data_IF_925636487269
#
_entry.id   IF_925636487269
#
_cell.length_a   1.000
_cell.length_b   1.000
_cell.length_c   1.000
_cell.angle_alpha   90.00
_cell.angle_beta   90.00
_cell.angle_gamma   90.00
#
_symmetry.space_group_name_H-M   'P 1'
#
loop_
_entity.id
_entity.type
_entity.pdbx_description
1 polymer ?
#
# COMPACT_ATOMS: atom_id res chain seq x y z
N UNK A 1 -31.71 -3.96 16.93
CA UNK A 1 -31.73 -2.68 17.19
C UNK A 1 -32.27 -1.96 15.68
N UNK A 2 -32.39 -0.47 16.78
CA UNK A 2 -32.98 0.73 16.03
C UNK A 2 -32.35 1.45 15.62
N UNK A 3 -32.77 1.61 14.24
CA UNK A 3 -32.11 2.62 13.18
C UNK A 3 -32.25 4.28 13.75
N UNK A 4 -31.78 5.05 13.49
CA UNK A 4 -31.97 6.45 13.74
C UNK A 4 -31.72 7.22 12.68
N UNK A 5 -32.64 7.66 12.14
CA UNK A 5 -32.39 8.60 11.46
C UNK A 5 -32.70 10.29 11.58
N UNK A 6 -31.94 10.87 11.05
CA UNK A 6 -32.10 12.59 11.72
C UNK A 6 -32.60 13.26 10.11
N UNK A 7 -33.51 13.72 10.65
CA UNK A 7 -34.62 14.47 9.49
C UNK A 7 -33.16 15.63 9.09
N UNK A 8 -32.79 15.58 7.86
CA UNK A 8 -32.00 16.88 7.52
C UNK A 8 -32.35 17.77 7.62
N UNK A 9 -31.75 18.97 8.39
CA UNK A 9 -31.24 20.26 7.96
C UNK A 9 -30.11 20.22 6.47
N UNK A 10 -30.40 21.45 5.62
CA UNK A 10 -30.01 21.61 4.47
C UNK A 10 -28.15 21.64 4.78
N UNK A 11 -27.66 21.94 5.69
CA UNK A 11 -26.28 22.13 6.14
C UNK A 11 -25.32 21.12 6.49
N UNK A 12 -25.92 20.24 6.64
CA UNK A 12 -24.78 18.60 6.99
C UNK A 12 -24.67 17.89 5.50
N UNK A 13 -25.24 18.06 4.90
CA UNK A 13 -24.57 17.42 3.37
C UNK A 13 -23.53 17.50 2.74
N UNK A 14 -23.19 18.82 2.89
CA UNK A 14 -21.58 19.24 2.12
C UNK A 14 -20.62 18.76 3.31
N UNK A 15 -20.75 18.91 4.46
CA UNK A 15 -19.44 18.99 5.94
C UNK A 15 -18.97 17.41 6.32
N UNK A 16 -20.19 16.20 5.09
CA UNK A 16 -19.97 14.45 5.68
C UNK A 16 -19.21 14.42 4.18
N UNK A 17 -19.13 14.93 3.23
CA UNK A 17 -17.73 14.50 1.81
C UNK A 17 -16.46 15.30 2.08
N UNK A 18 -16.52 15.72 2.89
CA UNK A 18 -14.93 16.43 3.55
C UNK A 18 -14.43 15.56 4.43
N UNK A 19 -15.15 14.97 4.96
CA UNK A 19 -14.43 13.72 5.90
C UNK A 19 -13.92 12.50 5.91
N UNK A 20 -13.76 12.68 4.21
CA UNK A 20 -13.82 10.48 3.83
C UNK A 20 -12.12 10.70 3.87
N UNK A 21 -11.56 10.09 4.77
CA UNK A 21 -10.33 9.32 4.47
C UNK A 21 -9.77 8.72 2.81
N UNK A 22 -9.11 9.09 2.38
CA UNK A 22 -8.66 8.89 0.50
C UNK A 22 -8.19 7.23 1.17
N UNK A 23 -8.68 6.43 0.17
CA UNK A 23 -8.54 5.05 -0.19
C UNK A 23 -7.27 4.65 -1.25
N UNK A 24 -6.19 4.10 -1.01
CA UNK A 24 -5.36 4.56 -1.26
C UNK A 24 -4.51 2.71 -1.74
N UNK A 25 -4.63 1.82 -0.85
CA UNK A 25 -3.34 0.70 -0.18
C UNK A 25 -4.04 -0.43 -1.21
N UNK A 26 -5.59 -0.51 -1.43
CA UNK A 26 -6.00 -1.48 -2.56
C UNK A 26 -5.46 -1.32 -3.60
N UNK A 27 -4.94 -0.56 -4.44
CA UNK A 27 -4.60 0.15 -5.57
C UNK A 27 -2.94 -0.60 -5.65
N UNK A 28 -2.20 -0.39 -4.73
CA UNK A 28 -1.04 -0.86 -4.54
C UNK A 28 -0.89 -1.97 -4.19
N UNK A 29 -1.60 -2.99 -4.31
CA UNK A 29 -1.62 -4.44 -4.18
C UNK A 29 -1.58 -5.15 -4.96
N UNK A 30 -1.22 -6.19 -5.35
CA UNK A 30 -0.95 -7.19 -6.57
C UNK A 30 -2.23 -8.30 -6.64
N UNK A 31 -3.07 -7.77 -7.45
CA UNK A 31 -4.59 -8.44 -7.77
C UNK A 31 -4.71 -9.51 -8.97
N UNK A 32 -3.37 -9.89 -8.96
CA UNK A 32 -3.41 -11.41 -10.39
C UNK A 32 -4.17 -12.39 -9.91
N UNK A 33 -4.31 -13.06 -8.81
CA UNK A 33 -4.89 -14.09 -8.14
C UNK A 33 -6.24 -14.39 -8.26
N UNK A 34 -7.09 -13.12 -8.83
CA UNK A 34 -8.53 -13.32 -8.90
C UNK A 34 -8.93 -14.54 -10.23
N UNK A 35 -8.37 -14.63 -11.09
CA UNK A 35 -9.25 -15.20 -12.15
C UNK A 35 -8.64 -17.06 -11.21
N UNK A 36 -7.95 -17.55 -10.79
CA UNK A 36 -6.94 -18.52 -9.78
C UNK A 36 -8.34 -19.56 -8.92
N UNK A 37 -9.15 -18.21 -8.54
CA UNK A 37 -10.14 -18.26 -7.32
C UNK A 37 -11.39 -18.90 -8.07
N UNK A 38 -11.81 -18.74 -9.26
CA UNK A 38 -12.80 -18.87 -9.99
C UNK A 38 -13.11 -20.67 -10.35
N UNK A 39 -13.75 -21.56 -9.50
CA UNK A 39 -13.97 -22.73 -9.40
C UNK A 39 -12.80 -23.69 -8.98
N UNK A 40 -11.88 -22.82 -8.17
CA UNK A 40 -11.29 -24.11 -7.68
C UNK A 40 -11.98 -25.02 -6.44
N UNK A 41 -11.65 -25.70 -6.04
CA UNK A 41 -12.01 -27.07 -5.03
C UNK A 41 -12.12 -26.54 -3.80
N UNK A 42 -10.95 -25.38 -3.46
CA UNK A 42 -10.74 -25.22 -2.14
C UNK A 42 -10.34 -23.88 -2.04
N UNK A 43 -10.78 -22.86 -1.10
CA UNK A 43 -10.26 -21.38 -0.80
C UNK A 43 -8.75 -21.05 -0.66
N UNK A 44 -8.38 -21.96 -1.33
CA UNK A 44 -6.69 -22.10 -1.22
C UNK A 44 -5.81 -22.16 -2.48
N UNK A 45 -5.22 -21.29 -3.72
CA UNK A 45 -4.57 -21.07 -4.71
C UNK A 45 -3.40 -21.20 -4.46
N UNK A 46 -2.54 -21.91 -4.56
CA UNK A 46 -0.83 -22.27 -4.76
C UNK A 46 -0.31 -21.17 -5.83
N UNK A 47 0.39 -20.29 -5.23
CA UNK A 47 1.65 -19.22 -6.64
C UNK A 47 2.59 -20.17 -6.73
N UNK A 48 3.52 -20.77 -7.33
CA UNK A 48 4.87 -21.13 -8.04
C UNK A 48 5.82 -19.97 -8.05
N UNK A 49 6.08 -19.83 -7.40
CA UNK A 49 7.75 -19.10 -7.31
C UNK A 49 8.72 -19.57 -8.68
N UNK A 50 8.98 -18.88 -9.09
CA UNK A 50 10.05 -19.40 -10.19
C UNK A 50 11.52 -20.09 -9.63
N UNK A 51 12.14 -20.49 -9.78
CA UNK A 51 13.62 -21.45 -9.40
C UNK A 51 14.54 -20.54 -9.88
N UNK A 52 15.27 -20.22 -8.78
CA UNK A 52 16.76 -19.30 -9.26
C UNK A 52 17.92 -20.27 -9.04
N UNK A 53 18.47 -20.41 -10.51
CA UNK A 53 19.33 -21.12 -10.45
C UNK A 53 20.53 -20.56 -10.95
N UNK A 54 21.86 -20.87 -10.03
CA UNK A 54 23.34 -19.85 -9.93
C UNK A 54 23.65 -20.29 -11.42
N UNK A 55 24.38 -19.24 -12.03
CA UNK A 55 25.12 -19.47 -13.28
C UNK A 55 26.61 -19.77 -12.82
N UNK A 56 27.00 -20.85 -13.99
CA UNK A 56 28.64 -21.57 -13.31
C UNK A 56 29.40 -21.59 -14.93
N UNK A 57 30.46 -20.87 -14.30
CA UNK A 57 31.28 -21.13 -15.35
C UNK A 57 32.38 -22.53 -15.34
N UNK A 58 32.52 -22.72 -17.01
CA UNK A 58 33.03 -23.95 -17.56
C UNK A 58 34.05 -23.55 -18.24
N UNK A 59 35.65 -23.83 -17.67
CA UNK A 59 37.18 -23.43 -18.24
C UNK A 59 36.56 -23.60 -19.92
N UNK A 60 36.99 -22.39 -20.57
CA UNK A 60 37.09 -23.03 -22.09
C UNK A 60 38.84 -23.07 -22.51
N UNK A 61 38.95 -24.69 -22.94
CA UNK A 61 40.37 -25.36 -23.35
C UNK A 61 40.60 -25.67 -21.94
N UNK A 62 39.82 -26.37 -21.23
CA UNK A 62 40.31 -27.27 -19.77
C UNK A 62 40.65 -28.37 -20.36
N UNK A 63 41.41 -29.20 -19.20
CA UNK A 63 41.76 -30.64 -19.74
C UNK A 63 40.49 -31.61 -19.20
N UNK A 64 39.54 -30.90 -18.98
CA UNK A 64 38.14 -31.08 -18.55
C UNK A 64 37.80 -32.25 -17.59
N UNK A 65 38.92 -31.70 -16.57
CA UNK A 65 39.22 -33.22 -15.23
C UNK A 65 37.74 -32.95 -14.59
N UNK A 66 37.38 -32.62 -14.44
CA UNK A 66 36.18 -31.83 -13.38
C UNK A 66 34.68 -31.95 -14.72
N UNK A 67 33.47 -32.97 -14.27
CA UNK A 67 32.13 -32.82 -14.52
C UNK A 67 31.55 -31.76 -14.95
N UNK A 68 30.62 -31.56 -15.74
CA UNK A 68 30.04 -30.09 -15.61
C UNK A 68 28.98 -30.44 -13.97
N UNK A 69 28.82 -29.87 -13.75
CA UNK A 69 27.88 -29.89 -12.11
C UNK A 69 26.34 -29.53 -12.82
N UNK A 70 25.34 -30.37 -12.35
CA UNK A 70 24.16 -29.88 -13.13
C UNK A 70 23.45 -29.81 -11.47
N UNK A 71 22.35 -28.53 -11.59
CA UNK A 71 21.83 -27.96 -10.29
C UNK A 71 20.41 -28.42 -10.34
N UNK A 72 19.88 -29.32 -9.14
CA UNK A 72 18.79 -29.49 -9.12
C UNK A 72 17.73 -27.88 -9.16
N UNK A 73 16.65 -28.25 -9.82
CA UNK A 73 15.42 -27.39 -10.10
C UNK A 73 14.75 -27.24 -8.83
N UNK A 74 14.97 -26.69 -8.12
CA UNK A 74 13.37 -26.66 -6.79
C UNK A 74 12.61 -25.58 -7.03
N UNK A 75 11.29 -25.52 -7.28
CA UNK A 75 10.24 -24.64 -7.34
C UNK A 75 9.76 -24.31 -5.79
N UNK A 76 9.59 -23.14 -5.62
CA UNK A 76 9.00 -23.14 -4.14
C UNK A 76 7.41 -22.15 -4.36
N UNK A 77 6.69 -23.10 -3.48
CA UNK A 77 5.27 -22.32 -3.71
C UNK A 77 5.10 -21.18 -2.30
N UNK A 78 3.90 -20.73 -2.71
CA UNK A 78 3.32 -19.93 -1.63
C UNK A 78 1.91 -19.98 -1.74
N UNK A 79 0.97 -20.40 -0.66
CA UNK A 79 -0.35 -20.50 -0.50
C UNK A 79 -1.05 -19.14 -0.10
N UNK A 80 -1.87 -18.81 -0.99
CA UNK A 80 -2.58 -17.98 -1.04
C UNK A 80 -4.58 -18.74 -0.52
N UNK A 81 -4.74 -17.81 0.68
CA UNK A 81 -6.10 -18.76 0.97
C UNK A 81 -6.91 -17.33 1.22
N UNK A 82 -8.35 -17.63 0.99
CA UNK A 82 -9.55 -16.47 0.63
C UNK A 82 -10.06 -16.88 2.04
N UNK A 83 -9.40 -15.88 2.99
CA UNK A 83 -10.07 -16.55 4.29
C UNK A 83 -10.39 -14.97 5.09
N UNK A 84 -11.02 -13.73 4.71
CA UNK A 84 -11.69 -12.56 5.08
C UNK A 84 -12.95 -12.38 4.00
N UNK A 85 -14.04 -12.04 4.68
CA UNK A 85 -15.18 -11.32 3.89
C UNK A 85 -15.35 -9.99 4.32
N UNK A 86 -15.44 -9.19 3.83
CA UNK A 86 -15.78 -7.67 4.29
C UNK A 86 -16.84 -7.39 3.93
N UNK A 87 -18.09 -7.45 4.91
CA UNK A 87 -19.50 -6.85 4.84
C UNK A 87 -19.69 -5.66 5.52
N UNK A 88 -20.74 -4.97 4.66
CA UNK A 88 -21.83 -3.97 5.28
C UNK A 88 -23.27 -4.50 5.41
N UNK A 89 -23.90 -4.58 6.27
CA UNK A 89 -25.22 -4.84 5.89
C UNK A 89 -26.43 -4.06 7.11
N UNK A 90 -27.18 -3.54 6.31
CA UNK A 90 -28.05 -2.16 7.14
C UNK A 90 -29.30 -3.21 7.14
N UNK A 91 -30.22 -3.25 8.51
CA UNK A 91 -31.86 -3.90 8.41
C UNK A 91 -32.79 -2.66 7.68
N UNK A 92 -33.55 -2.25 7.22
CA UNK A 92 -34.36 -1.15 6.54
C UNK A 92 -35.38 -1.31 6.95
N UNK A 93 -37.31 -0.99 7.18
CA UNK A 93 -37.75 -1.56 7.50
C UNK A 93 -39.09 -0.80 6.22
N UNK A 94 -39.88 -1.42 5.85
CA UNK A 94 -40.94 -0.55 4.98
C UNK A 94 -41.37 0.60 5.17
N UNK A 95 -41.40 0.71 6.65
CA UNK A 95 -41.89 2.09 7.01
C UNK A 95 -41.15 3.23 6.37
N UNK A 96 -39.55 2.95 6.83
CA UNK A 96 -38.20 3.82 7.04
C UNK A 96 -38.14 4.04 5.15
N UNK A 97 -38.02 2.71 4.62
CA UNK A 97 -37.71 3.15 2.88
C UNK A 97 -38.81 3.96 2.69
N UNK A 98 -40.33 3.93 2.82
CA UNK A 98 -41.61 5.02 2.70
C UNK A 98 -40.95 6.64 2.91
N UNK A 99 -41.04 6.33 4.46
CA UNK A 99 -41.01 7.79 4.46
C UNK A 99 -40.25 8.81 4.97
N UNK A 100 -38.83 8.46 5.50
CA UNK A 100 -37.51 8.44 5.76
C UNK A 100 -36.53 8.80 4.97
N UNK A 101 -36.74 7.68 3.94
CA UNK A 101 -35.42 7.58 2.89
C UNK A 101 -36.06 8.47 1.58
N UNK A 102 -35.29 9.20 1.36
CA UNK A 102 -35.37 9.93 -0.18
C UNK A 102 -34.88 9.48 -1.26
N UNK A 103 -33.71 9.42 -0.89
CA UNK A 103 -32.57 8.59 -1.84
C UNK A 103 -32.07 7.69 -1.07
N UNK A 104 -32.07 6.70 -1.51
CA UNK A 104 -31.39 5.23 -1.33
C UNK A 104 -30.54 5.10 -1.99
N UNK A 105 -29.79 5.41 -2.40
CA UNK A 105 -28.12 5.37 -3.10
C UNK A 105 -27.13 6.32 -2.17
N UNK A 106 -27.71 7.31 -2.02
CA UNK A 106 -27.29 8.41 -1.36
C UNK A 106 -26.87 7.94 0.18
N UNK A 107 -27.93 7.96 0.81
CA UNK A 107 -28.37 7.72 2.53
C UNK A 107 -28.04 6.30 2.60
N UNK A 108 -27.74 5.07 2.10
CA UNK A 108 -27.60 3.55 2.17
C UNK A 108 -26.67 3.43 1.50
N UNK A 109 -26.96 3.44 0.18
CA UNK A 109 -25.69 2.63 -0.46
C UNK A 109 -24.24 3.17 -0.28
N UNK A 110 -24.18 4.09 -0.54
CA UNK A 110 -23.27 5.05 -0.43
C UNK A 110 -22.12 4.67 1.15
N UNK A 111 -22.56 5.28 1.67
CA UNK A 111 -22.05 4.92 3.15
C UNK A 111 -21.84 3.26 3.49
N UNK A 112 -22.38 2.30 3.33
CA UNK A 112 -22.14 0.99 3.08
C UNK A 112 -21.17 0.08 1.97
N UNK A 113 -20.57 1.12 0.72
CA UNK A 113 -19.93 1.37 -0.08
C UNK A 113 -18.23 1.13 0.61
N UNK A 114 -18.46 2.59 1.24
CA UNK A 114 -17.50 3.23 1.82
C UNK A 114 -16.96 2.79 3.22
N UNK A 115 -17.76 2.45 3.89
CA UNK A 115 -17.59 1.34 5.45
C UNK A 115 -17.05 0.28 4.38
N UNK A 116 -17.41 -0.68 3.10
CA UNK A 116 -16.26 -1.99 2.95
C UNK A 116 -14.93 -1.44 2.19
N UNK A 117 -15.03 -0.99 1.61
CA UNK A 117 -13.94 0.21 1.11
C UNK A 117 -13.07 0.47 2.30
N UNK A 118 -13.16 1.47 3.53
CA UNK A 118 -12.10 1.77 4.57
C UNK A 118 -11.78 0.08 5.06
N UNK A 119 -12.70 -0.60 5.22
CA UNK A 119 -12.26 -2.09 5.43
C UNK A 119 -11.41 -2.59 5.23
N UNK A 120 -11.65 -2.76 3.73
CA UNK A 120 -10.60 -3.00 3.07
C UNK A 120 -9.10 -2.37 3.50
N UNK A 121 -9.02 -1.22 3.30
CA UNK A 121 -7.97 -0.33 3.41
C UNK A 121 -7.19 -0.94 4.70
N UNK A 122 -8.14 -0.97 5.61
CA UNK A 122 -7.96 -1.30 7.33
C UNK A 122 -7.02 -2.78 7.26
N UNK A 123 -7.60 -3.71 6.78
CA UNK A 123 -7.16 -4.90 6.65
C UNK A 123 -5.74 -4.73 6.14
N UNK A 124 -5.52 -3.90 4.76
CA UNK A 124 -4.27 -4.28 4.27
C UNK A 124 -2.79 -3.82 5.18
N UNK A 125 -3.21 -2.51 6.07
CA UNK A 125 -3.01 -1.54 6.69
C UNK A 125 -2.28 -2.47 7.77
N UNK A 126 -3.43 -2.90 8.95
CA UNK A 126 -3.03 -3.97 9.96
C UNK A 126 -1.98 -5.31 9.23
N UNK A 127 -2.39 -5.62 8.10
CA UNK A 127 -1.35 -6.62 7.86
C UNK A 127 0.32 -6.07 6.98
N UNK A 128 -0.09 -5.02 6.46
CA UNK A 128 1.54 -4.15 6.98
C UNK A 128 2.01 -3.83 7.86
N UNK A 129 1.55 -3.52 8.80
CA UNK A 129 1.82 -3.11 10.28
C UNK A 129 2.24 -4.38 11.08
N UNK A 130 1.53 -5.46 10.69
CA UNK A 130 1.81 -6.84 11.45
C UNK A 130 2.78 -7.51 10.59
N UNK A 131 3.39 -7.48 9.66
CA UNK A 131 4.51 -8.14 9.11
C UNK A 131 5.60 -8.02 9.40
N UNK A 132 6.60 -8.59 9.71
CA UNK A 132 8.22 -8.80 9.57
C UNK A 132 9.01 -8.03 8.23
N UNK A 133 9.55 -7.07 8.47
CA UNK A 133 10.27 -6.73 7.15
C UNK A 133 11.85 -7.47 7.26
N UNK A 134 12.59 -7.78 5.92
CA UNK A 134 13.85 -7.87 6.30
C UNK A 134 14.77 -7.01 6.55
N UNK A 135 14.56 -5.47 6.34
CA UNK A 135 15.49 -4.24 6.97
C UNK A 135 14.41 -2.98 7.47
N UNK A 136 14.85 -2.85 9.00
CA UNK A 136 14.02 -1.92 9.57
C UNK A 136 14.85 -0.70 9.74
N UNK A 137 14.55 0.87 8.89
CA UNK A 137 15.55 1.84 9.25
C UNK A 137 14.75 2.74 10.01
N UNK A 138 15.55 3.39 11.53
CA UNK A 138 15.34 4.29 12.59
C UNK A 138 15.08 5.62 11.44
N UNK A 139 13.95 6.48 11.49
CA UNK A 139 14.51 7.83 11.56
C UNK A 139 14.63 8.69 13.13
N UNK A 140 15.85 9.73 13.13
CA UNK A 140 15.92 10.24 13.93
C UNK A 140 16.85 11.12 13.74
N UNK A 141 15.84 12.64 14.31
CA UNK A 141 15.68 13.58 14.03
C UNK A 141 17.22 14.72 14.20
N UNK A 142 18.29 13.91 15.04
CA UNK A 142 19.49 14.70 15.70
C UNK A 142 20.72 14.46 14.50
N UNK A 143 20.68 12.76 13.93
CA UNK A 143 22.01 12.78 13.45
C UNK A 143 21.77 12.00 12.05
N UNK A 144 20.47 11.40 11.64
CA UNK A 144 20.01 11.01 9.99
C UNK A 144 18.80 12.11 10.05
N UNK A 145 19.57 12.38 8.66
CA UNK A 145 18.01 13.65 8.14
C UNK A 145 17.22 12.88 7.46
N UNK A 146 16.31 12.81 7.21
CA UNK A 146 15.26 12.18 6.93
C UNK A 146 15.63 11.33 5.45
N UNK A 147 16.50 12.82 4.61
CA UNK A 147 16.74 12.03 3.37
C UNK A 147 17.76 10.92 2.94
N UNK A 148 18.37 11.02 4.43
CA UNK A 148 19.96 9.59 4.39
C UNK A 148 19.03 8.29 4.55
N UNK A 149 17.74 8.89 5.23
CA UNK A 149 17.65 7.20 5.83
C UNK A 149 16.14 6.71 4.22
N UNK A 150 16.06 7.71 3.90
CA UNK A 150 15.51 7.44 2.50
C UNK A 150 16.48 6.89 1.22
N UNK A 151 17.79 7.14 1.10
CA UNK A 151 18.91 6.54 0.74
C UNK A 151 19.09 5.59 0.83
N UNK A 152 19.45 5.42 2.12
CA UNK A 152 19.96 4.06 2.93
C UNK A 152 18.13 3.09 2.63
N UNK A 153 17.25 3.37 2.60
CA UNK A 153 15.87 2.41 1.87
C UNK A 153 16.10 2.10 0.43
N UNK A 154 16.65 2.42 -0.16
CA UNK A 154 16.76 2.83 -2.02
C UNK A 154 18.24 1.78 -2.00
N UNK A 155 19.21 2.04 -0.81
CA UNK A 155 19.79 0.90 -0.89
C UNK A 155 19.95 -0.35 -0.11
N UNK A 156 19.25 -0.69 0.07
CA UNK A 156 18.51 -2.06 1.01
C UNK A 156 18.31 -2.58 -0.87
N UNK A 157 17.03 -2.32 -0.98
CA UNK A 157 16.31 -2.25 -1.70
C UNK A 157 17.22 -2.91 -3.27
N UNK A 158 18.21 -2.04 -3.64
CA UNK A 158 19.37 -2.17 -4.68
C UNK A 158 20.25 -3.79 -4.27
N UNK A 159 20.81 -3.72 -2.57
CA UNK A 159 21.07 -4.85 -2.07
C UNK A 159 20.57 -6.18 -2.46
N UNK A 160 19.04 -6.13 -2.38
CA UNK A 160 17.97 -7.55 -2.41
C UNK A 160 17.57 -7.27 -4.01
N UNK A 161 18.54 -6.88 -4.95
CA UNK A 161 18.14 -6.80 -6.50
C UNK A 161 16.49 -6.74 -6.70
N UNK A 162 16.15 -5.72 -6.07
CA UNK A 162 14.67 -5.15 -6.69
C UNK A 162 14.76 -4.53 -7.56
N UNK A 163 13.88 -3.88 -8.49
CA UNK A 163 13.93 -3.76 -9.84
C UNK A 163 13.66 -1.80 -9.51
N UNK A 164 14.44 -0.83 -10.16
CA UNK A 164 14.46 0.45 -9.71
C UNK A 164 13.49 1.33 -10.41
N UNK A 165 12.52 0.41 -10.64
CA UNK A 165 11.56 1.35 -11.86
C UNK A 165 10.11 0.55 -11.06
N UNK A 166 8.97 1.58 -10.59
CA UNK A 166 7.99 1.37 -10.25
C UNK A 166 8.07 0.96 -8.53
N UNK A 167 9.13 1.76 -7.64
CA UNK A 167 9.44 1.59 -6.43
C UNK A 167 8.35 2.95 -5.84
N UNK A 168 7.46 2.46 -4.59
CA UNK A 168 6.62 3.24 -4.06
C UNK A 168 6.69 3.36 -2.85
N UNK A 169 7.19 4.57 -1.97
CA UNK A 169 7.12 4.80 -0.63
C UNK A 169 5.78 5.17 0.15
N UNK A 170 4.90 3.95 0.63
CA UNK A 170 3.81 5.15 1.56
C UNK A 170 3.84 5.33 2.66
N UNK A 171 3.88 6.47 3.20
CA UNK A 171 3.96 7.03 4.22
C UNK A 171 2.84 7.52 5.09
N UNK A 172 3.25 7.83 6.73
CA UNK A 172 2.20 8.16 7.27
C UNK A 172 1.83 9.24 7.41
N UNK A 173 1.10 9.71 8.25
CA UNK A 173 1.03 11.68 8.16
C UNK A 173 2.30 11.92 8.80
N UNK A 174 3.21 11.65 9.67
CA UNK A 174 4.23 11.85 10.74
C UNK A 174 5.18 12.42 9.72
N UNK A 175 5.28 11.47 9.04
CA UNK A 175 7.00 11.36 8.17
C UNK A 175 6.49 12.30 6.69
N UNK A 176 4.91 11.95 6.38
CA UNK A 176 4.54 13.04 5.29
C UNK A 176 5.20 14.79 6.32
N UNK A 177 4.57 15.23 6.95
CA UNK A 177 4.40 16.53 7.46
C UNK A 177 6.43 16.45 7.53
N UNK A 178 6.61 15.81 8.31
CA UNK A 178 8.36 16.08 8.27
C UNK A 178 9.26 16.18 7.12
N UNK A 179 8.95 15.61 6.08
CA UNK A 179 9.18 15.63 4.73
C UNK A 179 9.12 17.37 4.21
N UNK A 180 7.52 17.46 4.99
CA UNK A 180 7.15 19.20 4.08
C UNK A 180 7.60 20.06 5.16
N UNK A 181 8.27 19.63 6.42
CA UNK A 181 9.11 20.38 6.83
C UNK A 181 10.96 20.56 6.84
N UNK A 182 10.92 19.23 6.43
CA UNK A 182 12.21 19.42 5.69
C UNK A 182 13.15 20.62 4.82
N UNK A 183 13.59 21.08 4.91
CA UNK A 183 14.67 22.26 4.23
C UNK A 183 15.12 22.12 2.59
N UNK A 184 15.70 20.27 2.72
CA UNK A 184 15.81 19.74 1.65
C UNK A 184 15.20 19.70 0.43
N UNK A 185 13.87 19.31 0.72
CA UNK A 185 12.55 19.23 -0.23
C UNK A 185 11.72 20.62 -0.39
N UNK A 186 11.83 20.82 0.36
CA UNK A 186 11.01 22.11 0.05
C UNK A 186 11.65 23.83 -0.33
N UNK A 187 13.00 24.16 -0.37
CA UNK A 187 13.57 25.13 -0.78
C UNK A 187 14.52 24.97 -2.20
N UNK A 188 13.89 26.15 -3.19
CA UNK A 188 14.22 25.90 -4.74
C UNK A 188 15.94 25.17 -4.77
N UNK A 189 16.45 26.45 -3.78
CA UNK A 189 17.50 26.22 -4.14
C UNK A 189 17.62 24.63 -4.24
N UNK A 190 17.79 23.98 -3.44
CA UNK A 190 18.09 22.46 -2.89
C UNK A 190 17.42 21.26 -3.94
N UNK A 191 16.10 21.72 -4.18
CA UNK A 191 15.03 21.06 -4.59
C UNK A 191 15.04 20.79 -6.14
N UNK A 192 15.29 22.40 -6.73
CA UNK A 192 14.71 22.58 -8.49
C UNK A 192 13.12 22.84 -8.21
N UNK A 193 12.71 22.56 -9.58
CA UNK A 193 11.56 23.18 -9.76
C UNK A 193 10.47 22.44 -9.10
N UNK A 194 10.68 20.76 -8.29
CA UNK A 194 9.90 20.20 -7.56
C UNK A 194 9.45 20.74 -6.17
N UNK A 195 10.13 21.48 -5.84
CA UNK A 195 10.15 22.44 -4.08
C UNK A 195 9.31 23.14 -4.51
N UNK A 196 8.33 23.63 -5.49
CA UNK A 196 7.31 24.63 -6.24
C UNK A 196 6.24 23.71 -5.82
N UNK A 197 5.94 22.40 -6.35
CA UNK A 197 4.94 21.70 -5.87
C UNK A 197 4.68 21.36 -4.22
N UNK A 198 6.02 21.18 -3.85
CA UNK A 198 5.56 21.19 -3.01
C UNK A 198 5.29 21.64 -1.72
N UNK A 199 6.09 22.88 -1.98
CA UNK A 199 5.41 24.34 -0.99
C UNK A 199 4.01 24.89 -1.31
N UNK A 200 3.43 24.67 -2.54
CA UNK A 200 1.99 24.98 -3.31
C UNK A 200 1.27 24.25 -3.01
N UNK A 201 0.78 22.71 -2.76
CA UNK A 201 0.60 21.84 -3.41
C UNK A 201 0.40 21.17 -1.55
N UNK A 202 1.61 20.89 -0.76
CA UNK A 202 1.93 20.10 0.11
C UNK A 202 1.91 18.76 -0.55
N UNK A 203 2.46 18.66 -1.81
CA UNK A 203 2.64 17.21 -2.89
C UNK A 203 4.16 16.70 -2.66
N UNK A 204 4.65 15.55 -2.39
CA UNK A 204 5.60 15.27 -2.84
C UNK A 204 5.29 13.77 -3.84
N UNK A 205 5.19 13.97 -5.29
CA UNK A 205 5.19 13.06 -5.82
C UNK A 205 6.45 11.75 -6.32
N UNK A 206 7.35 12.50 -6.43
CA UNK A 206 8.32 11.48 -6.29
C UNK A 206 9.63 11.99 -5.63
N UNK A 207 10.76 11.41 -5.02
CA UNK A 207 11.75 11.70 -4.01
C UNK A 207 11.93 10.18 -4.20
N UNK A 208 14.01 10.48 -4.31
CA UNK A 208 14.89 9.35 -4.30
C UNK A 208 14.99 8.34 -5.04
N UNK A 209 14.03 8.23 -5.63
CA UNK A 209 13.49 7.32 -6.75
C UNK A 209 11.86 6.34 -6.49
N UNK A 210 11.72 7.20 -5.39
CA UNK A 210 10.02 6.76 -5.03
C UNK A 210 9.62 7.38 -5.34
N UNK A 211 8.00 6.82 -5.76
CA UNK A 211 6.45 7.55 -5.87
C UNK A 211 6.33 7.35 -4.75
N UNK A 212 5.97 8.79 -3.82
CA UNK A 212 5.56 8.96 -2.62
C UNK A 212 3.69 8.81 -2.71
N UNK A 213 3.28 7.91 -1.40
CA UNK A 213 1.86 7.81 -1.50
C UNK A 213 1.79 7.79 -0.11
N UNK A 214 0.78 9.26 -0.05
CA UNK A 214 0.42 9.22 1.65
C UNK A 214 -0.64 8.16 2.24
N UNK A 215 -0.92 7.34 3.30
CA UNK A 215 -1.69 7.20 3.60
C UNK A 215 -2.21 7.05 5.12
N UNK A 216 -3.26 7.40 5.69
CA UNK A 216 -4.04 7.70 6.76
C UNK A 216 -4.67 6.24 7.61
N UNK A 217 -4.50 5.02 6.87
CA UNK A 217 -4.40 3.96 7.21
C UNK A 217 -3.68 3.31 8.15
N UNK A 218 -1.96 3.60 7.65
CA UNK A 218 -0.69 2.77 8.40
C UNK A 218 -0.54 4.36 9.43
N UNK A 219 0.37 3.20 10.40
CA UNK A 219 0.62 4.05 11.71
C UNK A 219 1.22 5.69 11.14
N UNK A 220 0.97 6.62 11.90
CA UNK A 220 1.71 8.35 11.26
C UNK A 220 3.28 7.93 11.47
N UNK A 221 3.93 7.83 12.44
CA UNK A 221 5.35 6.98 12.63
C UNK A 221 5.80 6.47 11.24
N UNK A 222 5.52 5.77 10.58
CA UNK A 222 5.67 4.60 10.12
C UNK A 222 5.94 5.04 8.46
N UNK A 223 6.98 4.70 7.48
CA UNK A 223 6.82 4.35 5.92
C UNK A 223 7.87 3.30 5.61
N UNK A 224 6.78 2.23 4.56
CA UNK A 224 7.21 1.50 3.87
C UNK A 224 7.32 1.53 2.02
N UNK A 225 8.35 1.21 2.10
CA UNK A 225 9.07 1.35 1.00
C UNK A 225 9.01 -0.26 -0.10
N UNK A 226 8.84 0.06 -0.69
CA UNK A 226 8.82 -1.62 -1.90
C UNK A 226 8.76 -1.66 -3.46
#
# INVERSE_FOLDING_TARGET
MANTFLKPTVINRMALKLLEREIVLPRLVWNYADAEFRGAYNDTVTLRLPAVLASREYEFRNTRGSDIVVDDLTETSVPVVLDKDIYSAVAITDEQLTLDIIDFAEQVLSPQVKAVARGLENLIATTMNASTYGTSLNFTDSSNSLWSTLVSARQALNDENVPREGRILVVGSDIETEMLNDDKFNRVDSAGDGATTALREATINRLAGFTIVGSQAIDPEVAYAF
#
